data_IF_384814837742
#
_entry.id   IF_384814837742
#
_cell.length_a   1.000
_cell.length_b   1.000
_cell.length_c   1.000
_cell.angle_alpha   90.00
_cell.angle_beta   90.00
_cell.angle_gamma   90.00
#
_symmetry.space_group_name_H-M   'P 1'
#
loop_
_entity.id
_entity.type
_entity.pdbx_description
1 polymer ?
#
# COMPACT_ATOMS: atom_id res chain seq x y z
N UNK A 1 -6.90 7.81 -48.27
CA UNK A 1 -7.76 7.08 -47.54
C UNK A 1 -8.13 5.68 -48.45
N UNK A 2 -7.73 5.73 -49.24
CA UNK A 2 -8.09 3.63 -50.10
C UNK A 2 -6.56 3.47 -49.52
N UNK A 3 -5.52 3.84 -49.68
CA UNK A 3 -4.23 3.43 -49.96
C UNK A 3 -3.42 2.73 -49.02
N UNK A 4 -3.70 3.67 -47.81
CA UNK A 4 -3.93 3.50 -46.30
C UNK A 4 -4.55 2.51 -46.12
N UNK A 5 -5.73 2.16 -46.48
CA UNK A 5 -6.62 1.14 -45.83
C UNK A 5 -6.10 -0.26 -46.53
N UNK A 6 -5.50 -0.34 -47.79
CA UNK A 6 -4.98 -1.16 -48.32
C UNK A 6 -3.98 -1.73 -47.67
N UNK A 7 -2.95 -1.14 -47.12
CA UNK A 7 -1.76 -1.16 -46.48
C UNK A 7 -2.02 -1.82 -45.30
N UNK A 8 -2.78 -1.00 -44.43
CA UNK A 8 -3.20 -1.93 -42.85
C UNK A 8 -3.56 -3.42 -43.81
N UNK A 9 -4.51 -3.58 -44.68
CA UNK A 9 -5.31 -5.18 -44.70
C UNK A 9 -3.84 -5.84 -44.71
N UNK A 10 -2.84 -5.23 -45.75
CA UNK A 10 -1.58 -5.93 -46.04
C UNK A 10 -0.93 -6.33 -45.14
N UNK A 11 -0.73 -5.50 -44.26
CA UNK A 11 -0.42 -5.67 -42.88
C UNK A 11 -0.54 -6.83 -42.02
N UNK A 12 -1.95 -6.75 -41.59
CA UNK A 12 -2.74 -7.81 -41.15
C UNK A 12 -2.43 -9.25 -41.82
N UNK A 13 -2.33 -9.02 -42.88
CA UNK A 13 -2.08 -10.43 -43.85
C UNK A 13 -1.73 -11.68 -42.91
N UNK A 14 -2.23 -12.53 -43.38
CA UNK A 14 -0.87 -14.15 -43.08
C UNK A 14 0.14 -14.20 -44.12
N UNK A 15 0.46 -13.30 -44.91
CA UNK A 15 1.93 -13.42 -45.85
C UNK A 15 2.43 -12.40 -44.84
N UNK A 16 2.12 -11.63 -44.11
CA UNK A 16 3.05 -10.53 -43.09
C UNK A 16 3.39 -11.76 -41.83
N UNK A 17 2.32 -12.43 -41.26
CA UNK A 17 2.78 -13.39 -40.41
C UNK A 17 3.76 -14.53 -40.46
N UNK A 18 3.97 -15.04 -42.14
CA UNK A 18 4.38 -15.76 -42.55
C UNK A 18 5.92 -15.83 -42.73
N UNK A 19 6.10 -14.18 -43.24
CA UNK A 19 7.61 -13.88 -43.70
C UNK A 19 8.09 -13.42 -42.40
N UNK A 20 7.46 -12.90 -41.53
CA UNK A 20 8.22 -12.64 -40.05
C UNK A 20 8.12 -14.24 -39.01
N UNK A 21 7.68 -14.89 -39.36
CA UNK A 21 7.34 -16.24 -39.18
C UNK A 21 9.05 -17.18 -39.46
N UNK A 22 9.31 -16.81 -41.12
CA UNK A 22 10.18 -17.08 -41.71
C UNK A 22 12.01 -15.93 -41.34
N UNK A 23 11.61 -15.30 -40.59
CA UNK A 23 12.57 -14.33 -40.20
C UNK A 23 13.14 -13.05 -41.02
N UNK A 24 12.43 -13.00 -42.13
CA UNK A 24 12.56 -11.69 -42.69
C UNK A 24 12.38 -10.05 -42.09
N UNK A 25 13.50 -9.32 -42.55
CA UNK A 25 14.04 -8.37 -42.19
C UNK A 25 12.57 -7.48 -42.60
N UNK A 26 12.31 -6.01 -41.56
CA UNK A 26 10.72 -5.47 -41.42
C UNK A 26 11.22 -4.52 -42.99
N UNK A 27 12.44 -4.43 -43.35
CA UNK A 27 12.77 -3.45 -45.07
C UNK A 27 12.29 -4.50 -46.57
N UNK A 28 12.45 -5.59 -46.15
CA UNK A 28 12.17 -6.59 -46.97
C UNK A 28 10.38 -7.08 -47.41
N UNK A 29 10.19 -7.09 -45.79
CA UNK A 29 8.81 -7.18 -45.97
C UNK A 29 7.54 -6.23 -46.67
N UNK A 30 8.52 -4.93 -46.22
CA UNK A 30 7.57 -3.88 -46.80
C UNK A 30 7.82 -3.28 -48.20
N UNK A 31 9.29 -3.80 -48.70
CA UNK A 31 9.55 -3.87 -50.09
C UNK A 31 8.55 -4.51 -51.28
N UNK A 32 7.92 -5.76 -50.21
CA UNK A 32 7.59 -6.52 -51.23
C UNK A 32 6.43 -6.68 -51.65
N UNK A 33 5.59 -6.16 -50.24
CA UNK A 33 4.18 -6.00 -50.37
C UNK A 33 3.77 -4.46 -50.31
N UNK A 34 5.11 -3.47 -51.12
CA UNK A 34 4.36 -2.45 -51.27
C UNK A 34 4.37 -1.24 -50.20
N UNK A 35 4.33 -1.25 -48.79
CA UNK A 35 4.27 -1.19 -47.38
C UNK A 35 4.85 0.33 -47.57
N UNK A 36 4.47 1.55 -47.30
CA UNK A 36 5.64 2.70 -47.13
C UNK A 36 4.64 4.01 -46.18
N UNK A 37 3.51 3.43 -45.96
CA UNK A 37 2.41 4.22 -44.69
C UNK A 37 3.58 4.19 -43.34
N UNK A 38 3.82 5.43 -42.51
CA UNK A 38 4.98 5.46 -41.41
C UNK A 38 4.14 4.26 -40.57
N UNK A 39 2.89 4.28 -40.13
CA UNK A 39 2.59 3.52 -39.13
C UNK A 39 2.24 2.51 -38.99
N UNK A 40 2.02 2.22 -40.53
CA UNK A 40 2.08 0.70 -41.26
C UNK A 40 3.13 -0.24 -41.05
N UNK A 41 4.28 0.70 -41.31
CA UNK A 41 5.91 0.19 -41.15
C UNK A 41 6.38 0.05 -39.65
N UNK A 42 5.42 0.79 -38.79
CA UNK A 42 6.18 0.86 -37.03
C UNK A 42 5.50 -0.36 -36.54
N UNK A 43 3.95 -0.70 -37.13
CA UNK A 43 3.38 -1.66 -37.02
C UNK A 43 4.05 -2.97 -37.24
N UNK A 44 4.42 -3.56 -38.47
CA UNK A 44 5.22 -4.48 -39.10
C UNK A 44 6.56 -4.91 -38.16
N UNK A 45 7.56 -3.66 -37.67
CA UNK A 45 8.68 -3.45 -36.99
C UNK A 45 8.33 -4.14 -35.58
N UNK A 46 6.78 -3.82 -34.89
CA UNK A 46 6.67 -4.49 -33.65
C UNK A 46 6.52 -5.77 -34.17
N UNK A 47 5.89 -6.10 -35.32
CA UNK A 47 5.34 -7.21 -35.68
C UNK A 47 6.97 -8.03 -35.35
N UNK A 48 7.97 -7.96 -36.06
CA UNK A 48 9.19 -8.63 -36.60
C UNK A 48 9.71 -8.61 -34.92
N UNK A 49 9.69 -7.62 -34.27
CA UNK A 49 10.50 -7.45 -32.86
C UNK A 49 9.86 -8.38 -32.02
N UNK A 50 8.52 -8.91 -32.27
CA UNK A 50 7.67 -10.05 -31.00
C UNK A 50 7.54 -11.04 -31.38
N UNK A 51 8.14 -11.38 -32.51
CA UNK A 51 7.33 -12.69 -33.13
C UNK A 51 8.86 -13.50 -34.44
N UNK A 52 8.84 -15.07 -34.17
CA UNK A 52 9.59 -15.23 -34.74
C UNK A 52 11.04 -15.32 -34.40
N UNK A 53 12.18 -15.34 -35.67
CA UNK A 53 13.63 -15.41 -35.03
C UNK A 53 14.27 -14.03 -34.31
N UNK A 54 13.68 -13.15 -34.64
CA UNK A 54 14.65 -11.80 -33.80
C UNK A 54 14.35 -11.62 -32.16
N UNK A 55 12.42 -12.03 -31.67
CA UNK A 55 12.02 -11.83 -30.31
C UNK A 55 12.98 -13.79 -30.04
N UNK A 56 13.09 -14.52 -30.11
CA UNK A 56 13.77 -15.50 -30.18
C UNK A 56 15.13 -15.36 -29.83
N UNK A 57 15.86 -14.58 -30.48
CA UNK A 57 17.38 -14.47 -30.79
C UNK A 57 17.68 -13.82 -29.56
N UNK A 58 16.77 -12.45 -28.95
CA UNK A 58 16.85 -11.73 -27.53
C UNK A 58 16.86 -12.46 -26.44
N UNK A 59 15.64 -13.98 -26.94
CA UNK A 59 15.41 -14.16 -25.67
C UNK A 59 16.95 -15.00 -25.00
N UNK A 60 17.15 -15.45 -26.23
CA UNK A 60 18.22 -16.64 -26.20
C UNK A 60 19.86 -15.71 -25.63
N UNK A 61 19.87 -14.20 -25.54
CA UNK A 61 20.90 -13.39 -24.88
C UNK A 61 21.31 -12.72 -25.67
N UNK A 62 21.15 -12.66 -27.58
CA UNK A 62 21.94 -11.81 -28.37
C UNK A 62 21.67 -10.40 -28.04
N UNK A 63 22.57 -9.32 -28.01
CA UNK A 63 22.20 -8.16 -27.75
C UNK A 63 20.66 -7.58 -28.12
N UNK A 64 20.07 -6.57 -27.52
CA UNK A 64 19.16 -6.16 -28.70
C UNK A 64 19.35 -4.90 -30.16
N UNK A 65 20.41 -4.22 -29.63
CA UNK A 65 21.14 -3.44 -31.13
C UNK A 65 21.27 -4.04 -31.98
N UNK A 66 21.92 -5.67 -31.99
CA UNK A 66 22.29 -6.09 -32.69
C UNK A 66 21.31 -6.77 -33.58
N UNK A 67 20.31 -7.20 -33.11
CA UNK A 67 18.92 -7.77 -33.38
C UNK A 67 18.11 -6.67 -33.98
N UNK A 68 18.28 -5.51 -33.69
CA UNK A 68 17.26 -4.05 -34.45
C UNK A 68 18.05 -4.14 -35.27
N UNK A 69 19.37 -3.97 -35.19
CA UNK A 69 20.29 -3.22 -36.60
C UNK A 69 19.60 -4.85 -37.86
N UNK A 70 19.89 -5.69 -37.81
CA UNK A 70 19.85 -7.27 -38.42
C UNK A 70 18.53 -7.11 -38.92
N UNK A 71 17.54 -6.88 -38.14
CA UNK A 71 16.02 -6.87 -38.80
C UNK A 71 15.44 -5.61 -39.22
N UNK A 72 16.35 -4.30 -39.35
CA UNK A 72 16.25 -3.34 -39.52
C UNK A 72 15.13 -2.52 -38.61
N UNK A 73 14.87 -2.57 -37.64
CA UNK A 73 13.91 -2.55 -36.31
C UNK A 73 14.41 -0.84 -36.42
N UNK A 74 13.43 0.41 -36.31
CA UNK A 74 13.80 1.92 -36.05
C UNK A 74 13.16 2.07 -35.11
N UNK A 75 11.63 2.31 -35.49
CA UNK A 75 10.98 2.62 -34.33
C UNK A 75 11.05 2.64 -32.91
N UNK A 76 10.68 3.57 -32.18
CA UNK A 76 10.87 3.54 -30.00
C UNK A 76 10.18 2.27 -29.92
N UNK A 77 8.64 2.14 -30.23
CA UNK A 77 7.76 1.35 -29.60
C UNK A 77 8.15 -0.17 -30.35
N UNK A 78 8.76 -0.25 -31.42
CA UNK A 78 9.12 -1.82 -32.07
C UNK A 78 10.44 -1.94 -31.30
N UNK A 79 11.69 -1.22 -30.82
CA UNK A 79 12.25 -1.38 -30.25
C UNK A 79 12.07 -2.04 -28.76
N UNK A 80 11.68 -1.06 -28.19
CA UNK A 80 11.00 -1.11 -27.16
C UNK A 80 9.99 -2.33 -26.83
N UNK A 81 9.78 -2.99 -27.74
CA UNK A 81 8.76 -4.15 -27.69
C UNK A 81 10.02 -5.47 -28.10
N UNK A 82 10.97 -5.11 -28.89
CA UNK A 82 12.00 -6.01 -28.55
C UNK A 82 13.05 -5.94 -27.39
N UNK A 83 13.01 -5.22 -26.58
CA UNK A 83 13.63 -4.98 -25.53
C UNK A 83 12.75 -5.49 -24.02
N UNK A 84 11.71 -5.90 -24.40
CA UNK A 84 10.43 -6.33 -23.55
C UNK A 84 10.81 -7.91 -23.71
N UNK A 85 11.16 -8.14 -24.83
CA UNK A 85 11.20 -9.90 -24.90
C UNK A 85 12.59 -10.62 -24.72
N UNK A 86 13.56 -9.56 -24.44
CA UNK A 86 14.97 -10.12 -23.88
C UNK A 86 14.64 -10.50 -22.48
N UNK A 87 13.69 -9.82 -21.63
CA UNK A 87 13.53 -9.82 -19.73
C UNK A 87 13.07 -11.26 -19.65
N UNK A 88 11.90 -11.58 -20.28
CA UNK A 88 11.65 -13.05 -19.87
C UNK A 88 12.85 -14.29 -20.18
N UNK A 89 13.62 -13.90 -21.20
CA UNK A 89 14.66 -15.06 -21.67
C UNK A 89 16.13 -14.78 -20.68
N UNK A 90 16.98 -14.79 -21.41
CA UNK A 90 18.36 -15.21 -20.84
C UNK A 90 18.38 -13.41 -19.94
N UNK A 91 18.53 -12.15 -20.23
CA UNK A 91 18.69 -11.16 -19.52
C UNK A 91 18.11 -11.28 -18.01
N UNK A 92 16.45 -11.64 -18.04
CA UNK A 92 16.02 -11.65 -16.56
C UNK A 92 16.62 -12.62 -16.09
N UNK A 93 16.49 -13.98 -16.49
CA UNK A 93 17.36 -15.11 -15.99
C UNK A 93 18.71 -14.73 -15.10
N UNK A 94 19.61 -14.07 -15.50
CA UNK A 94 20.95 -13.77 -15.02
C UNK A 94 20.80 -12.24 -13.99
N UNK A 95 19.37 -11.60 -14.16
CA UNK A 95 19.10 -10.68 -12.60
C UNK A 95 18.10 -11.10 -12.05
N UNK A 96 17.67 -12.38 -11.85
CA UNK A 96 17.09 -12.99 -10.92
C UNK A 96 18.66 -14.02 -10.00
N UNK A 97 19.49 -14.51 -10.29
CA UNK A 97 20.24 -15.24 -10.11
C UNK A 97 21.19 -14.36 -8.59
N UNK A 98 22.50 -13.37 -9.68
CA UNK A 98 22.83 -12.65 -8.64
C UNK A 98 23.40 -11.47 -9.62
N UNK A 99 23.15 -11.15 -10.65
CA UNK A 99 24.18 -10.37 -11.47
C UNK A 99 23.42 -8.87 -11.24
N UNK A 100 23.95 -8.13 -11.81
CA UNK A 100 23.49 -6.44 -11.48
C UNK A 100 22.82 -6.10 -12.85
N UNK A 101 21.72 -5.48 -12.41
CA UNK A 101 20.71 -4.91 -13.80
C UNK A 101 21.69 -4.28 -14.37
N UNK A 102 21.85 -3.36 -14.04
CA UNK A 102 23.20 -2.36 -15.06
C UNK A 102 24.07 -3.01 -15.52
N UNK A 103 24.78 -3.83 -15.21
CA UNK A 103 25.93 -4.80 -16.55
C UNK A 103 24.94 -5.58 -17.38
N UNK A 104 23.92 -6.11 -16.91
CA UNK A 104 22.91 -6.78 -17.69
C UNK A 104 22.37 -6.16 -18.92
N UNK A 105 21.66 -5.03 -18.23
CA UNK A 105 21.27 -4.21 -19.31
C UNK A 105 22.55 -3.78 -20.49
N UNK A 106 23.66 -3.46 -19.62
CA UNK A 106 24.29 -2.73 -20.81
C UNK A 106 24.94 -3.69 -22.02
N UNK A 107 25.14 -5.55 -21.07
CA UNK A 107 25.50 -6.12 -22.33
C UNK A 107 24.43 -6.83 -23.48
N UNK A 108 23.20 -6.36 -22.87
CA UNK A 108 22.00 -7.07 -23.73
C UNK A 108 21.41 -5.99 -24.32
N UNK A 109 22.33 -4.64 -24.55
CA UNK A 109 21.70 -3.37 -24.75
C UNK A 109 19.90 -3.04 -24.57
N UNK A 110 19.28 -3.16 -23.48
CA UNK A 110 18.46 -2.89 -22.81
C UNK A 110 18.87 -1.59 -22.27
N UNK A 111 18.25 -0.43 -23.35
CA UNK A 111 18.04 0.50 -23.16
C UNK A 111 16.94 1.73 -22.79
N UNK A 112 15.31 1.12 -22.84
CA UNK A 112 14.65 1.59 -22.46
C UNK A 112 14.38 2.10 -21.02
N UNK A 113 13.80 2.67 -21.09
CA UNK A 113 13.55 3.42 -19.60
C UNK A 113 12.56 2.35 -18.97
N UNK A 114 11.60 1.54 -19.70
CA UNK A 114 10.71 0.76 -19.02
C UNK A 114 10.78 -0.68 -19.10
N UNK A 115 11.74 -1.11 -20.27
CA UNK A 115 12.14 -2.46 -19.93
C UNK A 115 13.86 -2.28 -18.83
N UNK A 116 14.22 -1.46 -18.52
CA UNK A 116 15.18 -1.42 -17.65
C UNK A 116 14.12 -1.43 -16.06
N UNK A 117 13.47 -0.86 -16.07
CA UNK A 117 12.54 -0.90 -14.45
C UNK A 117 11.64 -2.35 -14.40
N UNK A 118 11.38 -3.18 -15.87
CA UNK A 118 10.81 -4.31 -15.56
C UNK A 118 11.85 -5.05 -15.02
N UNK A 119 13.30 -5.39 -15.63
CA UNK A 119 14.34 -6.10 -15.32
C UNK A 119 14.56 -5.65 -13.67
N UNK A 120 14.90 -4.63 -13.58
CA UNK A 120 15.14 -4.56 -12.04
C UNK A 120 13.97 -4.95 -11.06
N UNK A 121 12.32 -4.79 -11.90
CA UNK A 121 11.21 -5.30 -10.80
C UNK A 121 11.48 -6.67 -10.94
N UNK A 122 12.13 -7.71 -11.84
CA UNK A 122 12.36 -8.92 -11.69
C UNK A 122 13.39 -8.99 -11.14
N UNK A 123 14.53 -8.55 -10.83
CA UNK A 123 15.83 -8.95 -9.82
C UNK A 123 15.45 -8.67 -8.34
N UNK A 124 14.45 -7.90 -8.08
CA UNK A 124 13.47 -8.02 -6.55
C UNK A 124 12.73 -8.76 -6.47
N UNK A 125 11.71 -8.93 -7.50
CA UNK A 125 10.86 -9.75 -7.11
C UNK A 125 10.78 -11.64 -7.04
N UNK A 126 11.75 -11.81 -8.24
CA UNK A 126 11.99 -12.77 -8.52
C UNK A 126 13.41 -13.59 -8.42
N UNK A 127 13.99 -12.43 -7.76
CA UNK A 127 15.67 -12.66 -8.12
C UNK A 127 15.78 -12.64 -6.34
N UNK A 128 17.68 -12.65 -6.46
CA UNK A 128 18.16 -12.72 -5.27
C UNK A 128 18.50 -11.54 -4.50
N UNK A 129 18.21 -10.67 -5.07
CA UNK A 129 17.98 -8.50 -4.54
C UNK A 129 16.95 -8.57 -3.39
N UNK A 130 15.45 -9.51 -3.87
CA UNK A 130 14.39 -8.94 -2.73
C UNK A 130 14.73 -10.63 -1.92
N UNK A 131 15.15 -11.65 -1.95
CA UNK A 131 15.69 -12.54 -1.03
C UNK A 131 16.65 -12.24 -0.25
N UNK A 132 17.85 -11.12 -0.59
CA UNK A 132 18.99 -10.77 0.39
C UNK A 132 18.17 -9.92 1.09
N UNK A 133 16.94 -9.53 0.51
CA UNK A 133 16.41 -8.04 1.17
C UNK A 133 15.45 -8.67 2.43
N UNK A 134 14.49 -9.44 2.14
CA UNK A 134 13.97 -10.38 2.93
C UNK A 134 14.61 -11.31 4.38
N UNK A 135 15.72 -11.66 4.17
CA UNK A 135 16.53 -12.34 4.99
C UNK A 135 17.48 -11.00 5.71
N UNK A 136 17.51 -10.12 5.60
CA UNK A 136 17.70 -8.81 6.33
C UNK A 136 18.98 -8.18 5.79
N UNK A 137 19.79 -8.04 4.70
CA UNK A 137 20.55 -7.16 4.12
C UNK A 137 19.88 -6.07 3.89
N UNK A 138 20.97 -4.34 4.36
CA UNK A 138 20.61 -3.15 3.94
C UNK A 138 20.05 -3.18 2.23
N UNK A 139 18.78 -2.24 2.52
CA UNK A 139 18.27 -2.30 1.06
C UNK A 139 19.16 -1.09 -0.07
N UNK A 140 20.12 -0.45 1.18
CA UNK A 140 21.13 0.50 0.23
C UNK A 140 22.38 -0.24 -0.64
N UNK A 141 22.48 -1.14 0.08
CA UNK A 141 23.68 -1.84 0.01
C UNK A 141 23.21 -2.68 -1.47
N UNK A 142 21.80 -3.15 -1.06
CA UNK A 142 21.49 -4.66 -2.10
C UNK A 142 21.56 -3.82 -3.16
N UNK A 143 20.59 -2.31 -3.50
CA UNK A 143 20.25 -1.34 -4.80
C UNK A 143 21.49 -1.21 -5.76
N UNK A 144 22.62 -0.90 -4.53
CA UNK A 144 24.13 -0.62 -5.52
C UNK A 144 24.64 -1.51 -5.66
N UNK A 145 24.50 -3.33 -4.77
CA UNK A 145 25.37 -4.19 -5.51
C UNK A 145 24.26 -4.56 -7.00
N UNK A 146 23.24 -4.35 -6.93
CA UNK A 146 22.14 -4.70 -7.96
C UNK A 146 22.01 -3.92 -9.17
N UNK A 147 23.10 -2.54 -9.07
CA UNK A 147 22.17 -1.16 -9.72
C UNK A 147 21.07 -0.88 -10.04
N UNK A 148 19.97 -1.04 -8.51
CA UNK A 148 18.62 -0.86 -9.05
C UNK A 148 18.34 1.00 -8.81
N UNK A 149 18.21 1.82 -9.50
CA UNK A 149 18.40 2.81 -10.27
C UNK A 149 16.77 3.20 -9.56
N UNK A 150 15.73 2.46 -10.23
CA UNK A 150 14.38 3.19 -10.50
C UNK A 150 13.72 3.00 -9.08
N UNK A 151 12.85 3.90 -8.54
CA UNK A 151 12.20 4.51 -7.33
C UNK A 151 11.16 3.46 -6.92
N UNK A 152 10.52 2.80 -8.28
CA UNK A 152 9.42 1.44 -8.10
C UNK A 152 10.12 0.39 -7.87
N UNK A 153 11.58 0.06 -8.44
CA UNK A 153 12.30 -0.99 -7.98
C UNK A 153 12.71 -1.11 -6.41
N UNK A 154 12.80 0.33 -5.87
CA UNK A 154 13.62 1.16 -4.78
C UNK A 154 12.74 0.59 -3.60
N UNK A 155 11.11 1.33 -3.63
CA UNK A 155 10.50 1.11 -3.17
C UNK A 155 9.44 -0.29 -2.97
N UNK A 156 9.84 -1.09 -4.54
CA UNK A 156 9.59 -2.98 -4.12
C UNK A 156 10.63 -3.72 -2.98
N UNK A 157 11.71 -3.18 -3.25
CA UNK A 157 12.42 -3.75 -2.27
C UNK A 157 12.66 -3.70 -1.18
N UNK A 158 12.45 -2.36 -0.53
CA UNK A 158 11.73 -1.97 0.82
C UNK A 158 10.81 -3.23 1.19
N UNK A 159 9.61 -2.69 0.28
CA UNK A 159 8.59 -4.11 0.67
C UNK A 159 8.91 -5.18 1.19
N UNK A 160 9.99 -5.79 0.10
CA UNK A 160 11.01 -7.47 0.44
C UNK A 160 11.32 -7.10 1.76
N UNK A 161 12.05 -6.41 1.58
CA UNK A 161 12.57 -6.37 3.30
C UNK A 161 11.61 -6.28 4.44
N UNK A 162 10.59 -5.20 4.47
CA UNK A 162 9.83 -5.16 5.39
C UNK A 162 8.83 -6.55 4.94
N UNK A 163 8.30 -7.02 4.24
CA UNK A 163 7.84 -8.41 4.77
C UNK A 163 8.80 -9.75 4.84
N UNK A 164 9.96 -9.53 5.17
CA UNK A 164 10.93 -10.35 5.68
C UNK A 164 11.37 -9.95 7.26
N UNK A 165 12.72 -10.08 7.43
CA UNK A 165 13.35 -9.75 9.08
C UNK A 165 13.09 -8.06 9.43
N UNK A 166 12.80 -7.32 8.62
CA UNK A 166 12.86 -6.23 9.26
C UNK A 166 10.47 -5.78 9.62
N UNK A 167 10.06 -6.47 9.14
CA UNK A 167 8.57 -6.29 9.77
C UNK A 167 8.34 -7.01 10.75
N UNK A 168 9.21 -8.35 10.74
CA UNK A 168 9.04 -9.50 12.03
C UNK A 168 9.52 -8.96 13.56
N UNK A 169 10.73 -8.46 12.64
CA UNK A 169 11.59 -6.98 14.68
C UNK A 169 10.22 -6.36 14.86
N UNK A 170 9.86 -5.46 13.77
CA UNK A 170 8.43 -4.46 14.52
C UNK A 170 7.48 -5.21 14.72
N UNK A 171 6.97 -6.17 14.27
CA UNK A 171 5.97 -6.89 14.68
C UNK A 171 6.27 -7.57 16.09
N UNK A 172 7.24 -8.08 16.88
CA UNK A 172 7.40 -8.10 17.70
C UNK A 172 8.04 -6.75 19.15
N UNK A 173 8.15 -5.87 18.48
CA UNK A 173 8.41 -4.69 18.90
C UNK A 173 9.81 -3.80 19.29
N UNK A 174 10.35 -4.35 17.96
CA UNK A 174 11.43 -3.93 17.89
C UNK A 174 11.21 -2.19 17.66
N UNK A 175 11.95 -0.95 17.57
CA UNK A 175 11.85 0.34 17.06
C UNK A 175 11.34 0.23 16.07
N UNK A 176 10.89 0.81 15.26
CA UNK A 176 10.75 1.32 13.89
C UNK A 176 11.58 2.12 13.50
N UNK A 177 12.07 2.96 13.86
CA UNK A 177 12.99 3.93 13.08
C UNK A 177 14.51 3.54 13.44
N UNK A 178 14.54 2.59 13.63
CA UNK A 178 16.02 1.78 14.48
C UNK A 178 16.23 0.70 13.33
N UNK A 179 14.71 -0.15 12.81
CA UNK A 179 14.83 -1.38 12.00
C UNK A 179 14.92 -0.59 10.66
N UNK A 180 14.03 0.67 10.10
CA UNK A 180 14.24 1.17 8.81
C UNK A 180 15.31 1.75 9.02
N UNK A 181 16.54 2.43 9.58
CA UNK A 181 18.01 2.64 9.67
C UNK A 181 18.62 1.61 9.52
N UNK A 182 18.04 0.64 9.89
CA UNK A 182 19.01 -0.66 10.27
C UNK A 182 18.98 -1.35 9.01
N UNK A 183 17.81 -1.39 8.31
CA UNK A 183 17.67 -2.06 6.86
C UNK A 183 17.54 -1.33 5.51
N UNK A 184 17.93 0.21 5.79
CA UNK A 184 17.79 0.59 4.91
C UNK A 184 16.01 1.24 4.38
N UNK A 185 15.30 1.37 5.28
CA UNK A 185 14.09 1.56 4.58
C UNK A 185 13.71 3.24 4.27
N UNK A 186 13.65 3.92 3.48
CA UNK A 186 13.50 5.59 3.63
C UNK A 186 12.34 5.78 3.14
N UNK A 187 11.73 5.71 2.11
CA UNK A 187 10.55 5.90 1.24
C UNK A 187 9.04 6.10 2.18
N UNK A 188 8.61 6.67 2.23
CA UNK A 188 7.68 7.23 3.26
C UNK A 188 6.58 6.38 3.20
N UNK A 189 5.94 5.67 2.06
CA UNK A 189 5.11 4.59 2.39
C UNK A 189 5.41 3.13 2.34
N UNK A 190 6.86 3.13 2.57
CA UNK A 190 7.21 1.48 3.05
C UNK A 190 8.00 2.23 4.69
N UNK A 191 7.69 3.04 5.21
CA UNK A 191 8.06 3.66 6.67
C UNK A 191 6.55 3.76 7.13
N UNK A 192 5.20 3.93 6.41
CA UNK A 192 4.15 3.75 6.73
C UNK A 192 3.85 2.27 7.02
N UNK A 193 4.05 1.40 6.19
CA UNK A 193 3.42 0.00 6.03
C UNK A 193 4.32 -0.81 7.61
N UNK A 194 5.94 -0.23 7.91
CA UNK A 194 6.54 -0.77 9.04
C UNK A 194 5.27 -0.46 10.14
N UNK A 195 5.52 1.15 10.10
CA UNK A 195 4.59 1.29 11.57
C UNK A 195 3.37 0.75 11.81
N UNK A 196 2.76 0.69 10.88
CA UNK A 196 1.62 0.08 10.99
C UNK A 196 1.59 -1.83 11.13
N UNK A 197 2.50 -2.25 10.54
CA UNK A 197 3.48 -3.49 10.98
C UNK A 197 3.46 -3.68 12.66
N UNK A 198 4.03 -2.88 13.41
CA UNK A 198 4.15 -2.10 14.81
C UNK A 198 2.69 -2.40 15.51
N UNK A 199 1.85 -1.75 15.05
CA UNK A 199 0.50 -1.39 15.44
C UNK A 199 -0.34 -2.56 15.93
N UNK A 200 -0.21 -3.20 14.30
CA UNK A 200 -0.27 -4.65 14.33
C UNK A 200 -0.12 -5.93 15.02
N UNK A 201 0.92 -5.43 15.58
CA UNK A 201 1.92 -6.64 16.34
C UNK A 201 2.03 -6.01 18.20
N UNK A 202 2.96 -6.21 18.35
CA UNK A 202 3.21 -6.24 20.24
C UNK A 202 2.90 -4.64 20.47
N UNK A 203 3.10 -3.61 20.10
CA UNK A 203 2.17 -2.15 20.11
C UNK A 203 0.87 -2.26 20.52
N UNK A 204 0.28 -2.72 19.43
CA UNK A 204 -1.15 -2.64 19.72
C UNK A 204 -1.74 -3.63 20.90
N UNK A 205 -1.04 -4.72 21.02
CA UNK A 205 -1.20 -5.95 22.33
C UNK A 205 -1.36 -4.95 23.37
N UNK A 206 -0.15 -4.08 23.58
CA UNK A 206 0.11 -3.53 25.07
C UNK A 206 -0.95 -2.41 25.21
N UNK A 207 -1.33 -1.72 23.92
CA UNK A 207 -2.46 -0.78 23.54
C UNK A 207 -4.06 -1.69 24.03
N UNK A 208 -4.44 -2.55 23.78
CA UNK A 208 -5.54 -3.54 23.84
C UNK A 208 -5.59 -4.03 25.70
N UNK A 209 -3.89 -3.91 25.83
CA UNK A 209 -3.93 -4.42 27.74
C UNK A 209 -4.17 -2.84 28.14
N UNK A 210 -4.44 -2.19 27.96
CA UNK A 210 -4.88 -0.48 28.36
C UNK A 210 -3.93 0.05 28.81
N UNK A 211 -2.50 0.23 28.16
CA UNK A 211 -1.40 0.89 28.11
C UNK A 211 -1.77 2.17 27.25
N UNK A 212 -0.66 3.07 27.51
CA UNK A 212 -1.01 4.52 27.26
C UNK A 212 -0.65 4.37 25.15
N UNK A 213 -1.05 4.78 24.95
CA UNK A 213 -0.54 4.99 23.10
C UNK A 213 0.23 6.18 22.75
N UNK A 214 0.17 6.60 23.75
CA UNK A 214 1.67 8.15 23.50
C UNK A 214 2.40 7.28 24.27
N UNK A 215 2.35 6.86 25.30
CA UNK A 215 3.80 6.14 25.56
C UNK A 215 4.00 4.88 24.86
N UNK A 216 3.33 4.11 24.17
CA UNK A 216 3.25 3.18 23.03
C UNK A 216 4.32 3.40 21.70
N UNK A 217 3.37 4.55 21.34
CA UNK A 217 4.12 5.47 20.15
C UNK A 217 5.78 5.60 20.18
N UNK A 218 5.58 6.42 21.29
CA UNK A 218 7.12 6.36 20.97
C UNK A 218 8.29 5.80 21.33
N UNK A 219 7.75 4.19 22.41
CA UNK A 219 8.50 3.23 22.64
C UNK A 219 8.82 2.65 21.57
N UNK A 220 8.11 2.63 20.56
CA UNK A 220 8.01 1.78 19.26
C UNK A 220 8.38 2.27 18.66
N UNK A 221 8.84 3.88 18.08
CA UNK A 221 8.95 4.73 17.32
C UNK A 221 7.93 4.58 16.29
N UNK A 222 6.76 5.01 17.13
CA UNK A 222 5.29 5.04 15.46
C UNK A 222 5.40 6.35 15.58
N UNK A 223 5.70 7.23 14.51
CA UNK A 223 5.51 8.61 14.18
C UNK A 223 4.52 9.55 13.25
N UNK A 224 4.00 8.38 12.35
CA UNK A 224 3.33 8.89 11.42
C UNK A 224 1.73 9.20 11.84
N UNK A 225 1.19 10.07 11.50
CA UNK A 225 0.00 10.41 11.94
C UNK A 225 -1.39 9.69 11.94
N UNK A 226 -1.19 8.49 10.86
CA UNK A 226 -2.39 7.19 10.31
C UNK A 226 -2.09 6.43 11.76
N UNK A 227 -0.77 5.59 11.93
CA UNK A 227 -0.30 4.68 12.47
C UNK A 227 -1.24 5.15 14.28
N UNK A 228 -0.41 6.36 14.25
CA UNK A 228 -1.09 7.06 15.58
C UNK A 228 -2.37 6.81 15.83
N UNK A 229 -3.29 7.59 14.64
CA UNK A 229 -4.86 7.06 14.96
C UNK A 229 -5.29 5.83 15.30
N UNK A 230 -4.71 4.91 14.16
CA UNK A 230 -5.19 3.22 14.32
C UNK A 230 -4.49 3.02 15.58
N UNK A 231 -3.49 3.52 16.68
CA UNK A 231 -3.50 3.10 17.97
C UNK A 231 -4.30 3.46 18.89
N UNK A 232 -4.78 4.49 18.58
CA UNK A 232 -5.78 5.39 19.62
C UNK A 232 -7.17 4.56 19.38
N UNK A 233 -7.67 4.30 18.31
CA UNK A 233 -8.59 3.77 17.79
C UNK A 233 -9.23 2.24 18.14
N UNK A 234 -7.61 1.63 18.84
CA UNK A 234 -7.36 0.34 18.98
C UNK A 234 -7.89 0.18 20.29
N UNK A 235 -7.45 1.09 21.01
CA UNK A 235 -7.72 1.54 22.35
C UNK A 235 -9.52 2.05 23.19
N UNK A 236 -9.63 2.78 21.91
CA UNK A 236 -11.14 2.74 21.81
C UNK A 236 -12.29 2.04 21.60
N UNK A 237 -11.59 1.37 20.80
CA UNK A 237 -12.56 -0.29 20.63
C UNK A 237 -12.30 -1.34 21.51
N UNK A 238 -11.65 -0.92 22.18
CA UNK A 238 -10.96 -2.03 23.54
C UNK A 238 -11.35 -0.96 25.07
N UNK A 239 -10.31 -1.35 26.14
CA UNK A 239 -10.29 -0.99 26.97
C UNK A 239 -10.95 -0.16 27.52
N UNK A 240 -10.96 1.34 26.38
CA UNK A 240 -11.75 2.50 26.92
C UNK A 240 -13.32 2.36 26.77
N UNK A 241 -13.75 1.84 25.67
CA UNK A 241 -15.02 1.78 25.70
C UNK A 241 -15.66 0.58 26.61
N UNK A 242 -15.08 -0.42 26.81
CA UNK A 242 -15.34 -1.17 27.91
C UNK A 242 -15.09 -0.99 29.27
N UNK A 243 -14.12 0.29 29.65
CA UNK A 243 -14.11 0.84 30.91
C UNK A 243 -15.32 2.13 31.06
N UNK A 244 -15.33 2.72 29.93
CA UNK A 244 -17.05 3.86 29.88
C UNK A 244 -18.24 2.99 30.24
N UNK A 245 -18.26 1.88 29.81
CA UNK A 245 -19.65 1.04 29.04
C UNK A 245 -19.56 0.57 30.63
N UNK A 246 -18.89 0.12 31.38
CA UNK A 246 -18.84 -0.45 32.61
C UNK A 246 -19.05 0.92 33.50
N UNK A 247 -19.03 1.93 33.41
CA UNK A 247 -19.41 2.92 34.60
C UNK A 247 -17.74 2.96 34.88
N UNK A 248 -16.88 2.43 34.86
CA UNK A 248 -15.52 2.89 36.04
C UNK A 248 -14.62 3.40 35.17
N UNK A 249 -14.82 4.38 33.96
CA UNK A 249 -13.86 4.97 33.40
C UNK A 249 -14.87 6.50 33.07
N UNK A 250 -14.50 7.77 33.30
CA UNK A 250 -14.71 8.37 32.51
C UNK A 250 -14.16 9.42 30.80
N UNK A 251 -15.24 9.65 30.16
CA UNK A 251 -14.37 10.09 28.98
C UNK A 251 -12.91 11.29 29.15
N UNK A 252 -12.86 11.96 30.37
CA UNK A 252 -11.91 13.01 30.71
C UNK A 252 -10.61 11.56 31.17
N UNK A 253 -11.08 10.92 31.60
CA UNK A 253 -9.89 9.97 32.59
C UNK A 253 -9.58 9.13 31.79
N UNK A 254 -10.29 8.26 30.95
CA UNK A 254 -9.67 7.87 29.32
C UNK A 254 -8.63 8.58 28.20
N UNK A 255 -9.67 9.60 28.25
CA UNK A 255 -7.97 10.62 27.49
C UNK A 255 -6.92 10.52 28.23
N UNK A 256 -6.89 11.13 29.42
CA UNK A 256 -5.48 11.32 30.11
C UNK A 256 -5.26 9.84 30.22
N UNK A 257 -5.51 8.59 30.83
CA UNK A 257 -5.03 7.88 30.95
C UNK A 257 -3.98 6.65 29.67
N UNK A 258 -5.16 6.75 28.58
CA UNK A 258 -4.72 6.20 27.36
C UNK A 258 -3.85 7.10 26.66
N UNK A 259 -4.08 8.24 26.79
CA UNK A 259 -3.03 9.10 25.66
C UNK A 259 -3.62 9.03 24.27
N UNK A 260 -4.88 10.13 24.54
CA UNK A 260 -5.71 10.11 23.39
C UNK A 260 -5.57 11.35 22.65
N UNK A 261 -5.11 11.77 22.11
CA UNK A 261 -4.67 13.27 21.47
C UNK A 261 -5.41 13.20 19.98
N UNK A 262 -5.64 12.32 19.12
CA UNK A 262 -5.80 13.09 17.61
C UNK A 262 -7.16 13.19 17.77
N UNK A 263 -7.30 14.58 16.73
CA UNK A 263 -8.64 15.06 16.91
C UNK A 263 -9.67 14.60 16.64
N UNK A 264 -9.82 13.45 15.21
CA UNK A 264 -10.81 12.02 15.07
C UNK A 264 -11.16 11.19 16.39
N UNK A 265 -10.13 10.46 16.67
CA UNK A 265 -9.89 9.73 17.85
C UNK A 265 -10.52 10.33 19.48
N UNK A 266 -10.55 11.55 19.26
CA UNK A 266 -11.54 12.61 20.61
C UNK A 266 -13.23 12.93 20.14
N UNK A 267 -13.12 12.90 18.84
CA UNK A 267 -14.36 12.97 17.95
C UNK A 267 -15.20 11.92 18.24
N UNK A 268 -14.49 10.71 17.85
CA UNK A 268 -15.34 9.27 18.59
C UNK A 268 -15.65 9.03 20.27
N UNK A 269 -15.21 9.53 21.15
CA UNK A 269 -15.43 9.45 22.65
C UNK A 269 -16.17 10.56 22.99
N UNK A 270 -16.52 12.05 22.36
CA UNK A 270 -17.53 12.92 22.42
C UNK A 270 -18.75 12.35 22.15
N UNK A 271 -18.61 11.57 20.95
CA UNK A 271 -19.77 11.25 20.33
C UNK A 271 -20.42 9.59 21.18
N UNK A 272 -19.78 8.80 21.99
CA UNK A 272 -19.68 8.32 22.62
C UNK A 272 -20.67 8.88 24.07
N UNK A 273 -19.84 9.59 24.37
CA UNK A 273 -20.48 10.24 25.92
C UNK A 273 -21.76 10.92 25.52
N UNK A 274 -22.17 11.26 23.94
CA UNK A 274 -23.59 11.82 24.07
C UNK A 274 -24.58 10.50 24.22
N UNK A 275 -24.03 9.50 23.30
CA UNK A 275 -24.86 8.48 23.47
C UNK A 275 -25.17 8.05 24.30
N UNK A 276 -24.18 8.33 25.87
CA UNK A 276 -24.80 7.24 26.86
C UNK A 276 -25.36 8.22 27.85
N UNK A 277 -25.16 9.83 27.49
CA UNK A 277 -26.47 10.80 27.91
C UNK A 277 -27.53 10.58 27.89
N UNK A 278 -27.75 10.15 26.29
CA UNK A 278 -29.20 10.54 25.79
C UNK A 278 -29.64 8.89 26.13
N UNK A 279 -29.16 7.87 26.53
CA UNK A 279 -29.72 6.54 26.73
C UNK A 279 -30.00 6.81 28.18
N UNK A 280 -29.43 7.34 29.22
CA UNK A 280 -29.51 7.37 30.63
C UNK A 280 -30.96 8.14 31.03
N UNK A 281 -30.99 9.81 30.24
CA UNK A 281 -32.14 10.42 29.51
C UNK A 281 -33.40 9.46 29.66
N UNK A 282 -33.25 8.73 28.58
CA UNK A 282 -34.46 7.46 28.31
C UNK A 282 -35.00 6.70 29.30
N UNK A 283 -33.71 6.44 30.02
CA UNK A 283 -34.14 5.26 31.19
C UNK A 283 -34.73 5.94 31.91
N UNK A 284 -34.35 7.24 32.61
CA UNK A 284 -35.44 7.82 34.05
C UNK A 284 -35.93 9.41 32.98
N UNK A 285 -36.75 8.95 32.48
CA UNK A 285 -37.79 10.02 32.19
C UNK A 285 -37.93 11.11 33.41
N UNK A 286 -37.98 12.28 33.54
CA UNK A 286 -37.98 13.20 34.19
C UNK A 286 -39.59 13.28 34.45
N UNK A 287 -39.84 12.74 35.14
CA UNK A 287 -41.33 12.91 35.83
C UNK A 287 -41.81 14.17 36.22
N UNK A 288 -41.92 15.11 34.99
CA UNK A 288 -42.44 16.60 35.00
C UNK A 288 -43.09 15.68 33.28
N UNK A 289 -44.95 15.90 34.11
CA UNK A 289 -45.46 17.14 34.11
C UNK A 289 -46.59 16.22 35.42
N UNK A 290 -46.82 16.45 36.67
CA UNK A 290 -47.53 16.25 37.62
C UNK A 290 -47.80 17.70 38.21
N UNK A 291 -48.71 19.19 36.90
CA UNK A 291 -49.16 20.04 37.46
C UNK A 291 -50.12 19.81 38.50
N UNK A 292 -49.70 19.31 40.03
CA UNK A 292 -51.42 19.23 40.96
C UNK A 292 -51.55 20.83 41.29
N UNK A 293 -52.92 21.35 40.62
CA UNK A 293 -53.21 22.14 41.31
C UNK A 293 -54.16 21.72 42.51
N UNK A 294 -53.05 22.94 43.63
CA UNK A 294 -53.39 22.83 44.59
C UNK A 294 -54.77 23.42 44.77
N UNK A 295 -55.97 23.37 44.62
CA UNK A 295 -56.87 23.59 45.09
C UNK A 295 -57.32 23.54 46.33
N UNK A 296 -57.39 24.92 46.43
CA UNK A 296 -57.33 24.78 48.43
C UNK A 296 -59.12 25.43 48.42
N UNK A 297 -59.49 24.24 48.71
CA UNK A 297 -60.86 24.34 49.19
C UNK A 297 -60.72 24.27 51.03
N UNK A 298 -61.51 25.47 51.09
CA UNK A 298 -61.24 26.23 52.79
C UNK A 298 -63.34 25.59 52.89
N UNK A 299 -62.65 24.89 53.93
CA UNK A 299 -64.01 24.40 54.76
C UNK A 299 -64.33 25.02 55.81
N UNK A 300 -65.86 25.82 55.67
CA UNK A 300 -66.10 26.49 57.26
C UNK A 300 -65.83 26.52 58.43
N UNK A 301 -64.95 26.10 59.07
CA UNK A 301 -64.75 25.83 59.98
C UNK A 301 -63.66 26.37 60.60
N UNK A 302 -62.50 27.03 59.82
CA UNK A 302 -61.31 27.88 60.18
C UNK A 302 -60.37 26.70 60.88
N UNK A 303 -60.07 25.80 60.37
CA UNK A 303 -58.69 24.89 60.57
C UNK A 303 -57.88 24.68 59.47
N UNK A 304 -56.30 25.61 59.52
CA UNK A 304 -55.06 24.96 58.91
C UNK A 304 -54.75 23.85 59.72
N UNK A 305 -54.53 22.80 58.88
CA UNK A 305 -53.59 21.60 59.71
C UNK A 305 -52.44 21.95 58.42
N UNK A 306 -51.37 22.17 59.14
CA UNK A 306 -50.27 21.86 58.40
C UNK A 306 -50.10 20.22 58.93
N UNK A 307 -49.22 19.48 58.62
CA UNK A 307 -48.67 18.63 58.99
C UNK A 307 -47.52 18.11 58.06
N UNK A 308 -46.49 18.42 58.09
CA UNK A 308 -45.05 17.80 57.61
C UNK A 308 -45.00 16.56 58.45
N UNK A 309 -45.15 15.36 57.41
CA UNK A 309 -44.18 14.14 58.04
C UNK A 309 -43.33 13.63 56.98
N UNK A 310 -42.17 13.66 57.11
CA UNK A 310 -40.91 13.25 56.55
C UNK A 310 -41.17 11.90 56.79
N UNK A 311 -41.17 10.70 56.04
CA UNK A 311 -40.59 9.61 56.24
C UNK A 311 -38.85 9.08 55.35
N UNK A 312 -38.08 9.21 55.44
CA UNK A 312 -36.95 8.22 55.08
C UNK A 312 -37.33 7.02 55.16
N UNK A 313 -36.71 6.22 53.79
CA UNK A 313 -35.82 5.05 53.99
C UNK A 313 -35.54 4.21 52.25
N UNK A 314 -33.93 4.83 51.72
CA UNK A 314 -32.92 3.34 51.91
C UNK A 314 -33.37 2.65 50.19
N UNK A 315 -32.44 1.98 49.67
CA UNK A 315 -31.38 1.13 49.78
C UNK A 315 -30.76 1.15 48.41
N UNK A 316 -29.77 1.69 48.12
CA UNK A 316 -28.75 0.58 47.79
C UNK A 316 -28.60 -0.65 47.20
N UNK A 317 -28.72 -0.96 45.99
CA UNK A 317 -28.25 -2.00 45.31
C UNK A 317 -27.80 -2.10 43.53
#
# INVERSE_FOLDING_TARGET
MAGLKLEIIAAESADVARRVAAGDATHDIAGELGLRDPEVLEYVEILVACNGPASTAVRDGTPCGDVAQQYQIKSQDARLALEWEAIPGHAGRRVEENESCELVARQHQVTMTEAVAELERRSVALGSAGKQARRGQNCETIAQKFGLRQQSSRLLLERMSIGGLAGMRVRHGDRCDKVASQYGIRESESLFVLENIAVMGRAGERVKAGESCYKIADEHGIGGEQPRLMLQRTAINGPVREGIEAGVLSVSRAIDKHGIHHPEARRLLEEMEAALYQRSRRRFPLAAEGGARTERTVDSTGRCNSLMESFSRCIEV
#
